data_IF_452978174220
#
_entry.id   IF_452978174220
#
_cell.length_a   1.000
_cell.length_b   1.000
_cell.length_c   1.000
_cell.angle_alpha   90.00
_cell.angle_beta   90.00
_cell.angle_gamma   90.00
#
_symmetry.space_group_name_H-M   'P 1'
#
loop_
_entity.id
_entity.type
_entity.pdbx_description
1 polymer ?
#
# COMPACT_ATOMS: atom_id res chain seq x y z
N UNK A 1 7.78 -59.59 -15.14
CA UNK A 1 6.72 -58.38 -15.35
C UNK A 1 7.37 -57.36 -15.34
N UNK A 2 7.01 -56.87 -16.37
CA UNK A 2 7.73 -55.47 -16.71
C UNK A 2 6.96 -54.33 -15.81
N UNK A 3 8.06 -54.05 -14.91
CA UNK A 3 7.29 -52.25 -14.67
C UNK A 3 7.90 -51.02 -15.42
N UNK A 4 7.14 -50.20 -15.94
CA UNK A 4 7.46 -49.27 -16.94
C UNK A 4 7.71 -48.16 -15.66
N UNK A 5 8.57 -47.66 -14.95
CA UNK A 5 8.53 -46.21 -14.44
C UNK A 5 8.25 -45.00 -15.20
N UNK A 6 6.96 -44.79 -15.27
CA UNK A 6 6.52 -43.31 -15.66
C UNK A 6 7.26 -42.07 -15.37
N UNK A 7 8.55 -41.25 -16.37
CA UNK A 7 9.29 -40.30 -16.25
C UNK A 7 8.18 -39.13 -16.16
N UNK A 8 7.31 -38.70 -15.52
CA UNK A 8 7.00 -37.60 -14.97
C UNK A 8 8.11 -36.29 -15.38
N UNK A 9 7.41 -35.50 -16.33
CA UNK A 9 8.09 -34.42 -17.13
C UNK A 9 7.68 -33.38 -16.80
N UNK A 10 8.75 -32.65 -15.24
CA UNK A 10 8.33 -31.99 -14.78
C UNK A 10 8.74 -30.13 -15.91
N UNK A 11 7.07 -29.90 -15.98
CA UNK A 11 7.29 -28.64 -16.95
C UNK A 11 7.78 -27.30 -16.38
N UNK A 12 9.01 -27.35 -16.19
CA UNK A 12 9.81 -26.06 -15.69
C UNK A 12 9.03 -24.93 -16.53
N UNK A 13 8.06 -24.43 -15.90
CA UNK A 13 7.69 -23.09 -17.42
C UNK A 13 8.27 -22.20 -16.36
N UNK A 14 9.25 -21.79 -17.77
CA UNK A 14 10.18 -20.25 -17.73
C UNK A 14 9.66 -19.16 -17.81
N UNK A 15 9.74 -18.78 -16.69
CA UNK A 15 9.14 -17.17 -16.23
C UNK A 15 8.87 -16.67 -17.60
N UNK A 16 7.98 -16.14 -17.69
CA UNK A 16 7.26 -15.61 -19.24
C UNK A 16 8.18 -14.37 -19.37
N UNK A 17 9.00 -14.25 -20.05
CA UNK A 17 10.27 -13.27 -20.59
C UNK A 17 9.32 -11.40 -20.43
N UNK A 18 10.31 -11.30 -19.51
CA UNK A 18 9.97 -9.62 -18.66
C UNK A 18 10.09 -8.81 -19.83
N UNK A 19 8.52 -8.74 -20.45
CA UNK A 19 8.33 -7.71 -21.76
C UNK A 19 9.14 -6.35 -21.38
N UNK A 20 9.83 -5.63 -22.00
CA UNK A 20 10.60 -4.24 -21.59
C UNK A 20 9.56 -3.30 -20.69
N UNK A 21 9.98 -2.61 -19.48
CA UNK A 21 9.54 -1.65 -19.16
C UNK A 21 9.53 -0.22 -20.07
N UNK A 22 8.69 0.62 -20.40
CA UNK A 22 8.37 1.64 -21.36
C UNK A 22 9.46 2.43 -20.78
N UNK A 23 10.64 2.76 -21.73
CA UNK A 23 12.01 4.00 -21.76
C UNK A 23 10.97 5.28 -21.41
N UNK A 24 11.91 5.93 -20.32
CA UNK A 24 11.32 7.41 -20.36
C UNK A 24 12.63 8.41 -20.45
N UNK A 25 12.34 9.18 -20.57
CA UNK A 25 13.06 10.65 -20.48
C UNK A 25 12.68 12.03 -19.53
N UNK A 26 13.79 12.70 -18.83
CA UNK A 26 13.63 13.21 -18.36
C UNK A 26 12.22 14.44 -18.67
N UNK A 27 11.02 14.86 -17.78
CA UNK A 27 10.35 15.67 -18.49
C UNK A 27 9.19 14.84 -19.30
N UNK A 28 8.96 13.44 -19.28
CA UNK A 28 7.85 12.69 -20.17
C UNK A 28 6.71 13.18 -19.74
N UNK A 29 5.48 13.34 -20.37
CA UNK A 29 4.62 13.62 -20.52
C UNK A 29 3.56 12.44 -21.11
N UNK A 30 3.36 11.37 -20.32
CA UNK A 30 2.00 10.67 -20.62
C UNK A 30 0.21 10.77 -20.36
N UNK A 31 -0.26 11.19 -21.51
CA UNK A 31 -1.65 11.36 -21.02
C UNK A 31 -2.69 10.09 -21.75
N UNK A 32 -3.88 9.86 -21.04
CA UNK A 32 -5.23 9.13 -22.02
C UNK A 32 -4.10 7.65 -21.74
N UNK A 33 -2.98 7.31 -21.61
CA UNK A 33 -2.25 6.09 -21.51
C UNK A 33 -3.42 4.68 -21.18
N UNK A 34 -3.31 4.12 -22.35
CA UNK A 34 -4.20 2.28 -21.92
C UNK A 34 -3.10 1.29 -22.22
N UNK A 35 -2.90 0.55 -21.23
CA UNK A 35 -1.85 -0.49 -21.45
C UNK A 35 -2.28 -1.41 -20.68
N UNK A 36 -2.67 -2.95 -21.35
CA UNK A 36 -3.64 -4.13 -20.86
C UNK A 36 -2.86 -5.72 -21.09
N UNK A 37 -1.27 -5.46 -21.35
CA UNK A 37 -0.41 -6.22 -21.59
C UNK A 37 0.68 -6.65 -20.75
N UNK A 38 1.46 -5.54 -20.30
CA UNK A 38 2.89 -5.64 -20.19
C UNK A 38 3.18 -6.79 -19.14
N UNK A 39 4.54 -6.55 -18.60
CA UNK A 39 4.48 -7.61 -17.88
C UNK A 39 5.21 -6.44 -16.63
N UNK A 40 5.69 -5.23 -16.83
CA UNK A 40 6.01 -3.83 -15.89
C UNK A 40 5.37 -2.98 -17.24
N UNK A 41 4.70 -1.57 -16.53
CA UNK A 41 4.46 -0.61 -17.28
C UNK A 41 5.79 0.36 -17.60
N UNK A 42 5.80 0.95 -16.09
CA UNK A 42 7.08 1.88 -15.93
C UNK A 42 7.96 1.70 -14.79
N UNK A 43 9.32 1.47 -15.41
CA UNK A 43 10.24 1.17 -14.72
C UNK A 43 11.43 1.41 -14.81
N UNK A 44 11.95 2.73 -13.55
CA UNK A 44 12.87 4.16 -13.93
C UNK A 44 13.71 4.27 -13.32
N UNK A 45 15.07 4.79 -13.16
CA UNK A 45 15.57 5.22 -12.58
C UNK A 45 15.43 6.95 -12.12
N UNK A 46 16.34 7.64 -12.66
CA UNK A 46 16.65 9.29 -12.65
C UNK A 46 15.98 9.97 -14.00
N UNK A 47 16.12 8.90 -15.04
CA UNK A 47 15.01 9.57 -16.16
C UNK A 47 13.58 9.73 -16.16
N UNK A 48 13.12 9.34 -14.88
CA UNK A 48 11.95 9.90 -14.59
C UNK A 48 11.39 11.25 -13.55
N UNK A 49 12.44 11.87 -13.67
CA UNK A 49 12.55 13.35 -13.26
C UNK A 49 11.58 14.36 -14.32
N UNK A 50 10.33 15.05 -13.54
CA UNK A 50 10.04 16.01 -14.44
C UNK A 50 8.27 15.09 -14.97
N UNK A 51 8.44 13.53 -14.72
CA UNK A 51 7.25 12.60 -15.81
C UNK A 51 6.27 13.42 -14.56
N UNK A 52 5.34 14.05 -15.65
CA UNK A 52 3.63 14.26 -15.39
C UNK A 52 2.91 12.92 -16.32
N UNK A 53 1.94 12.02 -15.88
CA UNK A 53 1.33 11.35 -16.03
C UNK A 53 -0.08 11.66 -16.12
N UNK A 54 -1.34 11.62 -16.87
CA UNK A 54 -2.73 12.25 -16.28
C UNK A 54 -4.18 11.53 -17.15
N UNK A 55 -4.47 10.60 -16.58
CA UNK A 55 -5.65 9.89 -17.50
C UNK A 55 -5.07 8.62 -17.56
N UNK A 56 -4.91 7.29 -17.14
CA UNK A 56 -4.22 6.22 -17.13
C UNK A 56 -5.59 4.92 -17.27
N UNK A 57 -5.19 3.92 -17.81
CA UNK A 57 -5.64 2.54 -17.23
C UNK A 57 -4.99 1.59 -17.58
N UNK A 58 -4.24 1.42 -16.44
CA UNK A 58 -3.00 0.03 -16.94
C UNK A 58 -3.53 -1.47 -16.06
N UNK A 59 -3.28 -2.69 -16.83
CA UNK A 59 -3.07 -3.90 -16.45
C UNK A 59 -2.11 -4.55 -16.91
N UNK A 60 -0.99 -5.16 -16.25
CA UNK A 60 -0.05 -5.52 -15.75
C UNK A 60 -0.13 -6.76 -15.00
N UNK A 61 1.60 -7.85 -15.64
CA UNK A 61 1.53 -8.89 -14.49
C UNK A 61 2.11 -8.62 -12.92
N UNK A 62 3.04 -7.69 -13.11
CA UNK A 62 4.09 -7.51 -12.01
C UNK A 62 3.42 -6.13 -11.12
N UNK A 63 4.36 -5.21 -12.21
CA UNK A 63 4.15 -3.60 -11.60
C UNK A 63 4.28 -2.68 -12.50
N UNK A 64 2.70 -1.75 -12.08
CA UNK A 64 2.54 0.00 -12.31
C UNK A 64 3.71 0.62 -13.37
N UNK A 65 3.85 0.96 -11.74
CA UNK A 65 4.99 2.60 -12.10
C UNK A 65 6.24 2.50 -10.81
N UNK A 66 7.09 2.06 -11.56
CA UNK A 66 8.23 1.70 -10.29
C UNK A 66 9.28 3.37 -10.84
N UNK A 67 9.44 3.69 -9.74
CA UNK A 67 10.41 5.00 -10.15
C UNK A 67 11.16 4.63 -8.43
N UNK A 68 12.67 4.97 -9.31
CA UNK A 68 13.80 4.65 -8.33
C UNK A 68 14.86 5.82 -8.36
N UNK A 69 16.08 5.32 -7.62
CA UNK A 69 16.99 6.43 -7.51
C UNK A 69 16.67 7.62 -7.03
N UNK A 70 17.28 9.00 -7.33
CA UNK A 70 17.22 10.55 -7.58
C UNK A 70 16.16 11.48 -8.65
N UNK A 71 15.07 9.92 -8.85
CA UNK A 71 13.69 11.05 -9.61
C UNK A 71 13.15 12.18 -9.10
N UNK A 72 12.19 13.03 -9.24
CA UNK A 72 11.82 14.10 -8.37
C UNK A 72 11.01 14.91 -9.90
N UNK A 73 10.10 15.75 -9.10
CA UNK A 73 9.21 16.48 -9.73
C UNK A 73 8.34 15.89 -10.49
N UNK A 74 7.53 15.03 -10.08
CA UNK A 74 6.65 14.01 -10.05
C UNK A 74 4.80 14.39 -10.48
N UNK A 75 4.02 14.27 -11.24
CA UNK A 75 2.72 14.30 -10.88
C UNK A 75 1.75 12.98 -11.47
N UNK A 76 1.42 12.50 -10.91
CA UNK A 76 0.79 11.34 -11.69
C UNK A 76 -0.99 11.13 -10.99
N UNK A 77 -1.58 11.71 -12.01
CA UNK A 77 -2.88 11.93 -11.66
C UNK A 77 -4.07 10.98 -12.37
N UNK A 78 -5.09 11.10 -11.75
CA UNK A 78 -6.68 10.39 -12.42
C UNK A 78 -6.27 9.12 -13.22
N UNK A 79 -6.13 7.99 -12.58
CA UNK A 79 -5.64 6.93 -13.17
C UNK A 79 -6.27 5.54 -12.36
N UNK A 80 -6.30 4.26 -13.02
CA UNK A 80 -6.57 3.29 -12.69
C UNK A 80 -5.39 2.61 -12.94
N UNK A 81 -4.88 1.12 -11.59
CA UNK A 81 -3.83 0.05 -12.04
C UNK A 81 -4.57 -1.08 -11.44
N UNK A 82 -4.45 -2.42 -11.88
CA UNK A 82 -4.00 -3.68 -11.38
C UNK A 82 -3.59 -4.00 -12.11
N UNK A 83 -3.22 -5.51 -11.29
CA UNK A 83 -2.56 -6.50 -12.23
C UNK A 83 -3.57 -7.25 -12.89
N UNK A 84 -3.20 -8.02 -13.40
CA UNK A 84 -4.43 -9.32 -14.71
C UNK A 84 -4.19 -10.51 -14.14
N UNK A 85 -3.92 -10.52 -12.88
CA UNK A 85 -3.72 -11.96 -12.37
C UNK A 85 -3.12 -11.94 -11.13
N UNK A 86 -3.42 -13.17 -10.20
CA UNK A 86 -2.87 -13.14 -9.11
C UNK A 86 -1.23 -13.72 -9.42
N UNK A 87 -0.21 -13.18 -8.49
CA UNK A 87 1.00 -13.37 -8.90
C UNK A 87 2.03 -14.80 -7.80
N UNK A 88 2.44 -15.46 -8.33
CA UNK A 88 3.25 -16.76 -7.69
C UNK A 88 4.58 -16.38 -7.58
N UNK A 89 5.22 -17.15 -6.41
CA UNK A 89 6.88 -16.98 -6.24
C UNK A 89 7.68 -16.23 -6.22
N UNK A 90 8.52 -15.41 -6.95
CA UNK A 90 8.76 -14.44 -6.59
C UNK A 90 8.91 -13.04 -7.48
N UNK A 91 7.65 -13.25 -7.87
CA UNK A 91 6.74 -11.89 -8.60
C UNK A 91 5.81 -11.17 -7.61
N UNK A 92 6.66 -10.07 -7.20
CA UNK A 92 6.03 -9.38 -6.23
C UNK A 92 5.11 -8.52 -6.89
N UNK A 93 3.54 -8.65 -6.94
CA UNK A 93 2.92 -7.34 -6.95
C UNK A 93 2.96 -6.18 -6.69
N UNK A 94 2.81 -5.10 -7.91
CA UNK A 94 2.83 -3.78 -6.97
C UNK A 94 2.47 -2.61 -7.78
N UNK A 95 1.20 -1.91 -7.48
CA UNK A 95 0.80 -0.89 -8.25
C UNK A 95 1.69 0.12 -8.61
N UNK A 96 2.20 1.09 -7.16
CA UNK A 96 2.90 2.32 -7.47
C UNK A 96 4.55 1.82 -6.45
N UNK A 97 5.57 1.81 -7.12
CA UNK A 97 6.75 2.01 -6.34
C UNK A 97 7.46 2.72 -5.98
N UNK A 98 7.69 3.63 -4.95
CA UNK A 98 9.03 4.52 -5.08
C UNK A 98 10.01 3.84 -3.96
N UNK A 99 11.11 4.31 -4.55
CA UNK A 99 12.56 3.93 -3.99
C UNK A 99 13.88 4.50 -3.89
N UNK A 100 14.68 4.24 -3.28
CA UNK A 100 16.16 5.61 -3.44
C UNK A 100 15.73 6.66 -2.60
N UNK A 101 16.33 8.19 -3.24
CA UNK A 101 15.70 8.78 -3.11
C UNK A 101 14.77 9.70 -4.08
N UNK A 102 14.16 9.09 -4.35
CA UNK A 102 12.91 9.91 -5.48
C UNK A 102 11.67 10.73 -4.17
N UNK A 103 11.65 12.21 -4.82
CA UNK A 103 11.14 13.40 -4.14
C UNK A 103 10.30 14.24 -4.71
N UNK A 104 9.70 15.33 -4.09
CA UNK A 104 8.76 15.55 -4.49
C UNK A 104 7.68 15.14 -5.70
N UNK A 105 6.59 14.32 -5.07
CA UNK A 105 5.80 13.32 -5.71
C UNK A 105 4.32 13.78 -5.17
N UNK A 106 3.45 13.85 -6.21
CA UNK A 106 2.41 14.27 -6.16
C UNK A 106 1.51 13.05 -7.05
N UNK A 107 0.46 12.29 -6.00
CA UNK A 107 -0.01 10.90 -6.60
C UNK A 107 -1.41 11.52 -6.15
N UNK A 108 -2.17 11.67 -7.12
CA UNK A 108 -3.72 11.98 -6.76
C UNK A 108 -5.24 11.30 -7.76
N UNK A 109 -5.99 11.15 -7.21
CA UNK A 109 -6.91 10.59 -7.77
C UNK A 109 -6.93 9.16 -8.45
N UNK A 110 -5.91 8.48 -7.66
CA UNK A 110 -4.99 6.85 -8.40
C UNK A 110 -6.02 5.90 -7.65
N UNK A 111 -6.35 5.21 -8.49
CA UNK A 111 -6.89 3.82 -7.82
C UNK A 111 -5.96 2.45 -8.10
N UNK A 112 -5.53 2.00 -6.94
CA UNK A 112 -4.73 0.82 -7.13
C UNK A 112 -5.42 -0.49 -6.49
N UNK A 113 -5.16 -1.10 -7.47
CA UNK A 113 -6.42 -2.52 -7.15
C UNK A 113 -5.88 -3.85 -7.50
N UNK A 114 -6.04 -5.02 -7.05
CA UNK A 114 -6.04 -6.57 -7.29
C UNK A 114 -4.39 -6.84 -6.86
N UNK A 115 -3.91 -6.41 -6.18
CA UNK A 115 -2.18 -6.59 -6.43
C UNK A 115 -2.10 -7.89 -5.55
N UNK A 116 -2.85 -8.97 -6.10
CA UNK A 116 -2.68 -10.02 -5.22
C UNK A 116 -1.66 -11.14 -5.64
N UNK A 117 -1.14 -11.65 -4.37
CA UNK A 117 0.14 -12.84 -4.78
C UNK A 117 -0.53 -14.31 -3.62
N UNK A 118 -0.44 -15.03 -4.63
CA UNK A 118 -0.81 -16.90 -3.43
C UNK A 118 0.22 -16.88 -2.74
N UNK A 119 -0.60 -16.95 -1.54
CA UNK A 119 0.23 -17.40 -0.53
C UNK A 119 0.87 -19.04 -0.24
N UNK A 120 2.36 -18.74 0.38
CA UNK A 120 3.11 -19.63 -0.22
C UNK A 120 3.37 -20.26 1.48
N UNK A 121 3.57 -20.92 2.06
CA UNK A 121 3.54 -21.84 3.44
C UNK A 121 5.15 -21.27 3.74
N UNK A 122 5.07 -20.42 4.85
CA UNK A 122 5.93 -19.94 6.02
C UNK A 122 6.87 -18.71 4.56
N UNK A 123 6.05 -18.21 3.52
CA UNK A 123 6.93 -17.21 2.84
C UNK A 123 5.91 -16.04 3.30
N UNK A 124 6.70 -15.10 3.14
CA UNK A 124 5.75 -13.75 3.16
C UNK A 124 5.06 -13.74 2.04
N UNK A 125 3.68 -13.05 1.92
CA UNK A 125 2.85 -12.69 1.01
C UNK A 125 2.64 -11.45 0.45
N UNK A 126 3.02 -10.84 -0.53
CA UNK A 126 3.28 -9.03 -0.89
C UNK A 126 1.98 -8.84 -1.67
N UNK A 127 1.90 -7.84 -1.91
CA UNK A 127 0.93 -7.07 -2.95
C UNK A 127 0.52 -6.07 -2.63
N UNK A 128 1.51 -4.88 -2.57
CA UNK A 128 1.62 -3.50 -2.30
C UNK A 128 0.13 -2.64 -3.08
N UNK A 129 -0.82 -1.73 -3.13
CA UNK A 129 -1.11 -1.01 -3.70
C UNK A 129 -0.27 0.40 -4.19
N UNK A 130 0.44 0.79 -3.36
CA UNK A 130 1.37 1.87 -3.46
C UNK A 130 2.68 1.76 -2.45
N UNK A 131 3.50 1.65 -2.34
CA UNK A 131 4.70 0.80 -1.91
C UNK A 131 6.08 2.55 -1.87
N UNK A 132 6.58 2.83 -0.80
CA UNK A 132 7.45 3.75 -0.51
C UNK A 132 8.42 3.20 0.21
N UNK A 133 9.61 3.13 -0.25
CA UNK A 133 10.96 2.53 0.35
C UNK A 133 11.62 4.15 1.53
N UNK A 134 11.86 3.28 2.63
CA UNK A 134 12.69 4.36 3.65
C UNK A 134 13.30 5.64 3.03
N UNK A 135 13.55 5.88 2.13
CA UNK A 135 14.63 6.86 1.77
C UNK A 135 13.54 7.90 0.92
N UNK A 136 12.99 7.67 0.59
CA UNK A 136 11.69 8.27 -0.23
C UNK A 136 11.37 9.38 0.90
N UNK A 137 10.56 10.84 -0.11
CA UNK A 137 10.40 12.01 1.19
C UNK A 137 9.52 12.75 0.32
N UNK A 138 9.08 13.98 0.40
CA UNK A 138 7.76 15.15 0.00
C UNK A 138 7.42 14.43 -0.48
N UNK A 139 6.63 13.49 -0.61
CA UNK A 139 5.57 13.07 -1.36
C UNK A 139 4.04 13.11 -0.47
N UNK A 140 3.18 13.45 -1.83
CA UNK A 140 1.74 13.76 -1.18
C UNK A 140 0.87 12.87 -1.96
N UNK A 141 0.27 11.72 -1.05
CA UNK A 141 -0.90 11.44 -1.64
C UNK A 141 -2.26 11.84 -1.36
N UNK A 142 -2.98 12.01 -2.41
CA UNK A 142 -4.47 12.74 -2.43
C UNK A 142 -5.59 11.98 -3.02
N UNK A 143 -6.98 11.82 -2.77
CA UNK A 143 -7.90 11.53 -2.89
C UNK A 143 -7.93 10.01 -3.50
N UNK A 144 -6.46 8.92 -2.87
CA UNK A 144 -6.21 8.07 -3.62
C UNK A 144 -6.88 6.78 -3.48
N UNK A 145 -7.38 5.74 -4.26
CA UNK A 145 -7.50 4.45 -3.46
C UNK A 145 -6.76 3.33 -4.13
N UNK A 146 -7.18 2.54 -2.48
CA UNK A 146 -5.90 1.50 -2.52
C UNK A 146 -7.11 -0.21 -1.96
N UNK A 147 -7.06 -1.29 -3.02
CA UNK A 147 -8.05 -1.99 -2.49
C UNK A 147 -7.75 -3.53 -3.14
N UNK A 148 -8.38 -4.57 -2.13
CA UNK A 148 -8.52 -5.74 -3.03
C UNK A 148 -6.55 -6.60 -3.11
N UNK A 149 -5.59 -5.63 -2.11
CA UNK A 149 -4.60 -5.89 -2.24
C UNK A 149 -3.99 -7.01 -0.97
N UNK A 150 -3.25 -8.13 -1.30
CA UNK A 150 -2.75 -9.31 -0.62
C UNK A 150 -1.82 -8.46 0.47
N UNK A 151 -1.32 -7.62 0.87
CA UNK A 151 -0.61 -6.77 1.70
C UNK A 151 -0.91 -5.52 2.30
N UNK A 152 -0.22 -3.88 1.82
CA UNK A 152 -0.20 -3.65 2.05
C UNK A 152 -1.76 -2.39 0.67
N UNK A 153 -2.28 -1.72 1.51
CA UNK A 153 -2.83 -0.29 0.50
C UNK A 153 -1.75 0.20 1.05
N UNK A 154 -1.49 0.88 1.56
CA UNK A 154 -0.45 1.91 1.51
C UNK A 154 0.66 1.06 2.53
N UNK A 155 2.01 0.98 1.83
CA UNK A 155 2.94 0.57 3.04
C UNK A 155 3.97 1.73 2.87
N UNK A 156 3.94 2.24 3.33
CA UNK A 156 5.18 3.91 3.48
C UNK A 156 5.70 3.69 4.49
N UNK A 157 7.44 3.74 3.84
CA UNK A 157 8.68 3.60 4.46
C UNK A 157 9.31 4.90 4.92
N UNK A 158 9.09 6.14 4.01
CA UNK A 158 9.39 7.17 3.94
C UNK A 158 8.35 8.31 4.94
N UNK A 159 9.22 9.55 4.07
CA UNK A 159 7.97 10.74 4.81
C UNK A 159 6.70 10.79 4.05
N UNK A 160 5.36 11.05 4.29
CA UNK A 160 4.01 11.60 3.23
C UNK A 160 3.37 12.02 3.95
N UNK A 161 2.37 12.62 3.20
CA UNK A 161 1.61 13.29 3.24
C UNK A 161 0.19 12.86 3.12
N UNK A 162 -0.65 12.50 3.67
CA UNK A 162 -1.47 11.83 3.26
C UNK A 162 -3.01 12.45 3.54
N UNK A 163 -4.00 12.51 2.37
CA UNK A 163 -5.02 13.72 1.83
C UNK A 163 -6.28 12.44 1.60
N UNK A 164 -7.25 12.90 1.81
CA UNK A 164 -8.61 12.11 1.66
C UNK A 164 -8.14 10.55 1.35
N UNK A 165 -7.66 9.86 1.79
CA UNK A 165 -7.71 8.32 1.31
C UNK A 165 -8.23 7.64 1.97
N UNK A 166 -8.81 6.75 0.77
CA UNK A 166 -9.30 5.02 0.66
C UNK A 166 -8.31 4.23 0.80
N UNK A 167 -8.50 2.95 2.44
CA UNK A 167 -8.23 1.42 1.87
C UNK A 167 -8.89 0.54 1.91
N UNK A 168 -9.27 -0.37 1.00
CA UNK A 168 -10.35 -1.34 1.01
C UNK A 168 -9.95 -2.90 1.32
N UNK A 169 -10.41 -3.51 1.69
CA UNK A 169 -10.10 -5.23 1.70
C UNK A 169 -8.13 -5.23 1.25
N UNK A 170 -7.75 -4.85 1.73
CA UNK A 170 -6.44 -5.14 2.02
C UNK A 170 -6.00 -5.93 3.05
N UNK A 171 -4.89 -6.99 3.15
CA UNK A 171 -3.82 -7.29 4.11
C UNK A 171 -3.66 -6.31 5.34
N UNK A 172 -3.25 -5.12 5.03
CA UNK A 172 -3.30 -4.06 5.96
C UNK A 172 -4.01 -2.83 5.09
N UNK A 173 -4.57 -1.82 5.80
CA UNK A 173 -5.09 -0.52 4.51
C UNK A 173 -4.32 0.14 4.66
N UNK A 174 -3.58 1.12 5.81
CA UNK A 174 -2.97 1.83 5.71
C UNK A 174 -0.81 0.81 6.59
N UNK A 175 0.03 1.31 6.24
CA UNK A 175 1.17 0.24 7.01
C UNK A 175 2.36 1.57 7.19
N UNK A 176 2.19 2.18 8.40
CA UNK A 176 3.45 3.26 8.59
C UNK A 176 4.95 2.60 9.27
N UNK A 177 5.51 2.63 8.30
CA UNK A 177 6.76 2.66 9.21
C UNK A 177 8.05 4.09 9.63
N UNK A 178 7.28 5.21 9.55
CA UNK A 178 8.02 6.12 9.72
C UNK A 178 7.07 7.25 10.51
N UNK A 179 7.23 8.32 10.66
CA UNK A 179 6.09 9.74 11.07
C UNK A 179 5.37 9.96 9.72
N UNK A 180 4.02 10.36 10.05
CA UNK A 180 2.72 10.49 9.17
C UNK A 180 1.91 11.44 9.47
N UNK A 181 1.55 12.52 8.64
CA UNK A 181 0.33 13.33 8.85
C UNK A 181 -0.55 12.87 7.88
N UNK A 182 -1.82 12.91 8.27
CA UNK A 182 -2.97 12.68 7.65
C UNK A 182 -4.10 13.82 7.65
N UNK A 183 -4.82 13.90 6.65
CA UNK A 183 -5.89 14.35 7.12
C UNK A 183 -7.47 13.70 7.49
N UNK A 184 -8.21 13.18 6.24
CA UNK A 184 -9.28 12.46 6.07
C UNK A 184 -8.20 10.26 5.74
N UNK A 185 -8.45 9.82 6.46
CA UNK A 185 -8.37 8.34 5.91
C UNK A 185 -9.25 7.35 6.70
N UNK A 186 -9.79 6.98 5.46
CA UNK A 186 -10.94 6.22 5.50
C UNK A 186 -10.38 4.31 5.38
N UNK A 187 -10.81 3.54 6.37
CA UNK A 187 -10.44 2.35 6.24
C UNK A 187 -11.19 1.13 6.26
N UNK A 188 -11.67 0.12 5.40
CA UNK A 188 -12.99 -0.68 4.95
C UNK A 188 -12.22 -2.21 5.14
N UNK A 189 -12.91 -3.25 5.62
CA UNK A 189 -12.58 -4.63 5.79
C UNK A 189 -11.55 -5.35 5.48
N UNK A 190 -10.05 -4.65 6.24
CA UNK A 190 -8.97 -5.18 6.27
C UNK A 190 -8.76 -6.54 7.10
N UNK A 191 -7.99 -7.63 6.23
CA UNK A 191 -7.98 -8.47 6.98
C UNK A 191 -6.97 -8.53 8.25
N UNK A 192 -5.71 -7.75 8.51
CA UNK A 192 -4.87 -8.00 9.31
C UNK A 192 -5.21 -6.39 10.40
N UNK A 193 -5.02 -5.55 9.99
CA UNK A 193 -5.22 -3.86 10.76
C UNK A 193 -5.71 -2.57 9.95
N UNK A 194 -6.50 -1.95 10.28
CA UNK A 194 -6.88 -0.51 9.70
C UNK A 194 -5.91 0.24 9.90
N UNK A 195 -4.98 0.40 10.57
CA UNK A 195 -3.75 0.99 10.36
C UNK A 195 -2.84 0.21 11.37
N UNK A 196 -1.74 0.00 10.99
CA UNK A 196 -0.86 -0.29 11.23
C UNK A 196 0.84 -0.02 11.60
N UNK A 197 1.74 -0.15 12.84
CA UNK A 197 2.49 0.76 12.93
C UNK A 197 3.71 -0.35 13.38
N UNK A 198 4.74 -0.07 12.77
CA UNK A 198 6.05 -0.73 13.20
C UNK A 198 7.72 -0.14 12.48
N UNK A 199 7.77 0.92 13.00
CA UNK A 199 9.18 1.45 12.54
C UNK A 199 10.28 1.22 12.89
N UNK A 200 11.64 1.46 13.14
CA UNK A 200 12.79 1.25 13.65
C UNK A 200 13.50 2.15 14.44
N UNK A 201 12.30 3.04 15.06
CA UNK A 201 12.99 4.65 15.42
C UNK A 201 11.44 5.13 16.03
N UNK A 202 11.83 5.83 16.93
CA UNK A 202 10.84 6.55 17.68
C UNK A 202 9.61 7.25 16.07
N UNK A 203 8.50 7.11 16.32
CA UNK A 203 7.42 7.44 15.55
C UNK A 203 6.36 8.28 16.04
N UNK A 204 5.72 9.60 15.12
CA UNK A 204 4.96 10.13 15.97
C UNK A 204 4.23 10.07 14.42
N UNK A 205 2.38 9.79 14.75
CA UNK A 205 1.77 9.55 13.27
C UNK A 205 0.47 10.79 13.85
N UNK A 206 -0.35 11.73 13.36
CA UNK A 206 -1.41 12.14 13.56
C UNK A 206 -2.00 12.05 12.43
N UNK A 207 -3.36 11.61 12.85
CA UNK A 207 -4.99 11.63 11.77
C UNK A 207 -5.63 12.47 12.02
N UNK A 208 -6.17 13.78 11.66
CA UNK A 208 -6.87 14.58 11.95
C UNK A 208 -8.61 14.07 11.39
N UNK A 209 -8.65 13.02 10.82
CA UNK A 209 -10.00 12.02 10.47
C UNK A 209 -10.21 10.85 10.27
N UNK A 210 -10.40 9.63 10.99
CA UNK A 210 -9.95 8.33 11.04
C UNK A 210 -11.59 7.57 10.73
N UNK A 211 -12.20 7.10 9.80
CA UNK A 211 -13.34 6.50 9.45
C UNK A 211 -12.90 4.79 9.41
N UNK A 212 -14.04 4.10 10.24
CA UNK A 212 -13.40 2.56 9.71
C UNK A 212 -14.96 2.20 9.66
N UNK A 213 -14.96 1.62 8.43
CA UNK A 213 -16.00 1.08 8.45
C UNK A 213 -15.87 -0.72 8.58
N UNK A 214 -16.45 -1.58 9.28
CA UNK A 214 -15.84 -2.75 8.95
C UNK A 214 -16.65 -4.10 9.54
N UNK A 215 -16.75 -4.98 8.97
CA UNK A 215 -17.52 -6.26 8.91
C UNK A 215 -16.37 -7.39 9.42
N UNK A 216 -15.54 -7.04 9.94
CA UNK A 216 -14.17 -7.85 10.52
C UNK A 216 -13.69 -7.56 11.78
N UNK A 217 -13.61 -8.10 12.43
CA UNK A 217 -12.73 -6.97 14.29
C UNK A 217 -11.38 -7.08 13.85
N UNK A 218 -10.94 -6.80 12.79
CA UNK A 218 -9.59 -6.22 12.16
C UNK A 218 -9.18 -5.03 13.28
N UNK A 219 -8.43 -5.21 14.35
CA UNK A 219 -7.47 -3.72 14.95
C UNK A 219 -7.46 -2.44 14.39
N UNK A 220 -8.08 -1.41 14.91
CA UNK A 220 -7.91 -0.04 14.52
C UNK A 220 -6.32 0.10 14.41
N UNK A 221 -5.90 0.54 15.54
CA UNK A 221 -4.11 0.42 15.36
C UNK A 221 -3.89 -0.76 15.70
N UNK A 222 -2.83 -1.32 15.00
CA UNK A 222 -1.96 -2.64 15.18
C UNK A 222 -0.64 -2.12 15.52
N UNK A 223 0.01 -2.09 16.60
CA UNK A 223 0.80 -1.29 16.69
C UNK A 223 2.33 -2.53 17.17
N UNK A 224 3.07 -2.99 16.44
CA UNK A 224 3.89 -3.55 16.68
C UNK A 224 5.42 -3.38 16.62
N UNK A 225 5.59 -1.40 16.92
CA UNK A 225 6.69 -1.16 17.10
C UNK A 225 7.36 -1.48 18.69
N UNK A 226 8.80 -1.44 18.77
CA UNK A 226 9.36 -1.93 19.96
C UNK A 226 9.93 -0.17 19.91
N UNK A 227 10.22 0.61 20.04
CA UNK A 227 10.52 1.93 20.01
C UNK A 227 9.31 2.76 20.62
N UNK A 228 8.91 4.28 21.07
CA UNK A 228 8.54 5.13 21.62
C UNK A 228 7.25 5.46 20.08
N UNK A 229 6.15 5.38 20.70
CA UNK A 229 5.14 5.54 19.04
C UNK A 229 4.55 6.38 20.41
N UNK A 230 3.76 7.52 19.28
CA UNK A 230 2.85 8.89 19.79
C UNK A 230 2.21 8.64 18.57
N UNK A 231 0.69 8.55 18.72
CA UNK A 231 -0.49 8.63 17.20
C UNK A 231 -1.44 9.82 18.43
N UNK A 232 -1.52 10.33 17.14
CA UNK A 232 -2.66 11.38 17.82
C UNK A 232 -4.03 10.81 16.37
N UNK A 233 -4.94 11.05 17.16
CA UNK A 233 -6.57 10.64 15.77
C UNK A 233 -7.39 11.90 16.38
N UNK A 234 -7.71 12.76 15.59
CA UNK A 234 -7.99 13.76 16.44
C UNK A 234 -10.01 13.58 16.73
N UNK A 235 -10.64 12.70 15.53
CA UNK A 235 -12.21 12.54 15.05
C UNK A 235 -11.98 11.36 14.79
N UNK A 236 -12.81 10.50 14.89
CA UNK A 236 -13.35 9.39 14.75
C UNK A 236 -15.00 8.79 13.97
N UNK A 237 -14.57 7.96 13.05
CA UNK A 237 -16.49 7.70 12.94
C UNK A 237 -15.99 5.88 12.28
N UNK A 238 -16.66 5.33 13.37
CA UNK A 238 -16.41 4.12 13.96
C UNK A 238 -18.43 3.07 13.49
N UNK A 239 -17.64 2.24 12.58
CA UNK A 239 -19.01 1.37 12.50
C UNK A 239 -18.25 0.10 12.45
N UNK A 240 -18.06 -0.34 13.31
CA UNK A 240 -17.48 -1.69 13.65
C UNK A 240 -17.92 -3.15 14.46
N UNK A 241 -17.56 -4.30 14.08
CA UNK A 241 -18.44 -5.19 15.06
C UNK A 241 -18.27 -5.42 16.81
N UNK A 242 -18.90 -5.77 17.33
CA UNK A 242 -18.94 -5.63 18.98
C UNK A 242 -16.82 -6.80 18.92
N UNK A 243 -16.23 -5.96 19.81
CA UNK A 243 -15.47 -6.61 20.22
C UNK A 243 -13.92 -6.11 18.73
N UNK A 244 -13.85 -5.23 18.47
CA UNK A 244 -12.83 -4.91 17.38
C UNK A 244 -11.92 -4.05 18.58
N UNK A 245 -10.54 -4.29 18.16
CA UNK A 245 -10.11 -3.48 19.42
C UNK A 245 -9.51 -2.21 19.09
N UNK A 246 -9.63 -0.96 19.23
CA UNK A 246 -9.05 0.42 19.70
C UNK A 246 -7.41 -0.02 19.01
N UNK A 247 -6.79 -0.79 20.18
CA UNK A 247 -5.52 -0.62 19.95
C UNK A 247 -4.80 -2.29 19.91
N UNK A 248 -3.99 -2.87 19.20
CA UNK A 248 -3.40 -3.67 19.60
C UNK A 248 -2.24 -3.54 19.73
N UNK A 249 -1.63 -4.36 20.66
CA UNK A 249 -0.16 -3.74 20.80
C UNK A 249 0.71 -2.56 21.65
N UNK A 250 1.44 -2.44 20.95
CA UNK A 250 2.25 -0.86 21.29
C UNK A 250 1.75 -0.91 22.94
N UNK A 251 2.47 -1.71 24.04
CA UNK A 251 1.88 -1.36 25.40
C UNK A 251 3.03 0.43 26.01
N UNK A 252 4.23 0.37 25.17
CA UNK A 252 4.82 1.95 25.79
C UNK A 252 4.20 2.91 25.01
N UNK A 253 3.23 2.43 23.77
CA UNK A 253 2.69 3.94 23.08
C UNK A 253 2.04 4.44 23.64
N UNK A 254 1.90 6.40 23.33
CA UNK A 254 1.13 7.09 23.83
C UNK A 254 0.07 7.39 22.50
N UNK A 255 -1.36 6.90 23.12
CA UNK A 255 -1.94 7.17 21.70
C UNK A 255 -3.14 8.17 22.21
N UNK A 256 -3.84 9.07 21.94
CA UNK A 256 -4.62 10.53 22.37
C UNK A 256 -5.65 9.90 21.14
N UNK A 257 -6.55 9.84 21.50
CA UNK A 257 -8.13 9.56 20.86
C UNK A 257 -8.87 11.00 21.31
N UNK A 258 -9.37 11.38 19.91
CA UNK A 258 -10.21 12.45 19.98
C UNK A 258 -11.60 12.28 20.84
N UNK A 259 -12.50 13.28 21.20
CA UNK A 259 -13.62 13.25 22.10
C UNK A 259 -14.63 12.04 21.43
N UNK A 260 -14.70 12.03 20.14
CA UNK A 260 -15.35 11.20 19.67
C UNK A 260 -15.11 9.87 19.18
N UNK A 261 -13.89 9.50 19.74
CA UNK A 261 -13.45 8.60 19.77
C UNK A 261 -13.65 7.30 20.90
N UNK A 262 -14.81 6.60 20.45
CA UNK A 262 -15.30 5.83 22.23
C UNK A 262 -14.84 4.31 22.35
N UNK A 263 -14.38 4.33 23.60
CA UNK A 263 -14.47 2.59 23.96
C UNK A 263 -15.08 2.40 24.96
N UNK A 264 -15.05 1.02 25.24
CA UNK A 264 -15.18 0.49 26.05
C UNK A 264 -14.56 0.19 27.55
N UNK A 265 -14.70 -0.27 29.02
CA UNK A 265 -13.61 -0.58 29.81
C UNK A 265 -12.49 -1.83 29.25
N UNK A 266 -12.74 -2.23 28.39
CA UNK A 266 -11.66 -3.11 28.10
C UNK A 266 -10.96 -2.72 26.69
N UNK A 267 -11.41 -1.33 26.10
CA UNK A 267 -10.37 -0.97 24.71
C UNK A 267 -10.91 -1.76 23.64
N UNK A 268 -12.25 -1.55 23.10
CA UNK A 268 -13.04 -2.44 22.40
C UNK A 268 -13.45 -0.92 21.82
N UNK A 269 -13.71 -0.82 20.70
CA UNK A 269 -14.55 0.35 19.72
C UNK A 269 -15.93 0.51 20.02
N UNK A 270 -16.19 1.60 20.22
CA UNK A 270 -17.44 1.42 20.37
C UNK A 270 -18.53 2.40 18.83
N UNK A 271 -19.12 2.22 18.31
CA UNK A 271 -19.82 3.01 17.27
C UNK A 271 -19.79 4.26 17.54
N UNK A 272 -19.93 5.37 16.69
CA UNK A 272 -20.04 6.66 16.74
C UNK A 272 -20.15 7.27 15.47
#
# INVERSE_FOLDING_TARGET
MNRFIALAALLITTPALAGPARPLKPGTVITKAKNLTSYRYIDALTEASGLRMDGFQLRYDRAGIRLRGDAHDIVIRNGSMATKRETTGSDLPVGIDLAGTVHDVLIEGVTASGHRMQPVLKKYTNGDGFSQEAGVYRVTYRRDVSTNNSDGGFDLKGQARLEDLIAERNGRNYRFWNDITATTLTSRDPSGAHVWLNAKAPQNVTIDRLVVLSTTIAPVLRIENAFPVSVTVKECVFAVPRGTLLQWGGKSATVKWGRNCLRDANGYAINT
#
